data_IF_629256557235
#
_entry.id   IF_629256557235
#
_cell.length_a   1.000
_cell.length_b   1.000
_cell.length_c   1.000
_cell.angle_alpha   90.00
_cell.angle_beta   90.00
_cell.angle_gamma   90.00
#
_symmetry.space_group_name_H-M   'P 1'
#
loop_
_entity.id
_entity.type
_entity.pdbx_description
1 polymer ?
#
# COMPACT_ATOMS: atom_id res chain seq x y z
N UNK A 1 11.69 -15.08 -25.34
CA UNK A 1 11.06 -16.31 -25.08
C UNK A 1 11.42 -16.65 -23.64
N UNK A 2 12.64 -16.63 -23.49
CA UNK A 2 13.12 -17.46 -22.12
C UNK A 2 13.18 -16.60 -20.74
N UNK A 3 12.89 -14.92 -21.06
CA UNK A 3 12.46 -14.15 -19.69
C UNK A 3 10.96 -14.53 -19.26
N UNK A 4 10.14 -14.61 -20.63
CA UNK A 4 8.74 -14.87 -20.00
C UNK A 4 8.49 -16.36 -19.11
N UNK A 5 9.46 -17.06 -19.98
CA UNK A 5 9.33 -18.62 -19.07
C UNK A 5 9.81 -18.35 -17.50
N UNK A 6 11.19 -17.69 -17.46
CA UNK A 6 11.73 -17.81 -16.14
C UNK A 6 10.82 -16.85 -15.07
N UNK A 7 10.23 -15.61 -15.98
CA UNK A 7 9.22 -14.96 -14.70
C UNK A 7 7.74 -15.80 -14.46
N UNK A 8 7.48 -16.67 -15.39
CA UNK A 8 6.44 -17.78 -15.30
C UNK A 8 7.09 -18.67 -13.99
N UNK A 9 7.95 -18.95 -13.96
CA UNK A 9 8.22 -20.21 -13.46
C UNK A 9 8.37 -19.84 -11.95
N UNK A 10 8.90 -18.41 -12.12
CA UNK A 10 9.54 -18.41 -10.18
C UNK A 10 7.94 -17.57 -10.01
N UNK A 11 7.18 -16.95 -10.90
CA UNK A 11 5.64 -16.40 -10.09
C UNK A 11 5.18 -17.73 -9.39
N UNK A 12 4.96 -19.08 -10.84
CA UNK A 12 4.43 -20.29 -9.75
C UNK A 12 4.65 -20.62 -8.78
N UNK A 13 6.20 -20.93 -8.42
CA UNK A 13 7.02 -21.31 -7.38
C UNK A 13 6.27 -20.76 -5.97
N UNK A 14 6.19 -19.11 -6.37
CA UNK A 14 5.84 -18.04 -5.30
C UNK A 14 4.61 -18.17 -4.86
N UNK A 15 3.78 -18.58 -5.74
CA UNK A 15 2.14 -18.50 -5.75
C UNK A 15 1.92 -20.01 -4.89
N UNK A 16 3.12 -21.02 -5.13
CA UNK A 16 2.37 -22.22 -4.36
C UNK A 16 3.28 -22.12 -3.22
N UNK A 17 3.89 -21.66 -2.81
CA UNK A 17 4.59 -21.17 -1.42
C UNK A 17 4.11 -21.38 -0.42
N UNK A 18 3.95 -22.23 0.63
CA UNK A 18 3.38 -21.35 1.78
C UNK A 18 4.10 -20.08 2.53
N UNK A 19 3.18 -19.09 2.55
CA UNK A 19 3.90 -18.29 3.76
C UNK A 19 4.23 -18.51 5.09
N UNK A 20 5.05 -17.95 5.48
CA UNK A 20 5.84 -18.36 7.08
C UNK A 20 4.72 -17.52 8.05
N UNK A 21 4.20 -18.41 9.15
CA UNK A 21 3.85 -18.55 9.94
C UNK A 21 3.60 -16.91 10.61
N UNK A 22 4.86 -16.66 10.36
CA UNK A 22 5.40 -15.37 10.92
C UNK A 22 5.20 -13.88 10.32
N UNK A 23 4.34 -12.76 11.21
CA UNK A 23 4.49 -11.64 10.34
C UNK A 23 5.83 -10.87 10.47
N UNK A 24 5.51 -10.38 9.19
CA UNK A 24 7.05 -9.34 9.38
C UNK A 24 6.24 -7.83 10.05
N UNK A 25 5.37 -7.65 10.45
CA UNK A 25 4.60 -6.95 11.02
C UNK A 25 4.56 -7.03 12.30
N UNK A 26 5.32 -6.14 13.59
CA UNK A 26 4.60 -6.33 14.71
C UNK A 26 3.08 -5.76 14.76
N UNK A 27 2.63 -6.44 16.56
CA UNK A 27 1.02 -5.87 16.67
C UNK A 27 1.07 -4.27 16.70
N UNK A 28 1.98 -3.57 17.00
CA UNK A 28 2.05 -2.28 17.40
C UNK A 28 2.53 -1.63 16.21
N UNK A 29 3.20 -2.36 15.05
CA UNK A 29 2.99 -1.75 13.77
C UNK A 29 1.67 -1.81 13.07
N UNK A 30 0.78 -2.79 13.19
CA UNK A 30 -0.48 -3.05 12.91
C UNK A 30 -1.54 -2.32 13.27
N UNK A 31 -0.91 -1.95 14.83
CA UNK A 31 -2.04 -1.43 15.71
C UNK A 31 -1.69 0.67 14.78
N UNK A 32 -0.31 0.79 14.55
CA UNK A 32 0.04 2.25 14.06
C UNK A 32 -0.44 2.21 12.78
N UNK A 33 -0.55 1.54 11.84
CA UNK A 33 -1.31 1.03 10.49
C UNK A 33 -3.14 1.27 10.68
N UNK A 34 -3.35 0.30 11.73
CA UNK A 34 -4.65 0.80 11.76
C UNK A 34 -5.66 2.23 12.43
N UNK A 35 -4.64 2.69 13.24
CA UNK A 35 -4.96 4.18 13.65
C UNK A 35 -4.85 5.12 12.62
N UNK A 36 -3.90 4.78 11.72
CA UNK A 36 -3.41 6.12 10.70
C UNK A 36 -4.40 5.59 9.36
N UNK A 37 -5.16 4.64 9.23
CA UNK A 37 -6.01 4.30 8.21
C UNK A 37 -7.39 5.12 9.23
N UNK A 38 -7.61 5.40 10.23
CA UNK A 38 -8.95 5.54 10.69
C UNK A 38 -8.60 7.28 10.48
N UNK A 39 -7.57 7.48 10.88
CA UNK A 39 -7.44 9.02 10.73
C UNK A 39 -7.75 9.90 9.55
N UNK A 40 -8.73 10.73 9.60
CA UNK A 40 -9.37 11.25 8.39
C UNK A 40 -8.90 12.44 7.89
N UNK A 41 -7.79 12.91 8.71
CA UNK A 41 -7.15 14.54 8.75
C UNK A 41 -6.19 14.32 7.49
N UNK A 42 -5.77 13.20 7.32
CA UNK A 42 -5.04 12.65 5.87
C UNK A 42 -5.71 11.90 4.51
N UNK A 43 -4.99 12.59 3.25
CA UNK A 43 -5.34 11.48 2.26
C UNK A 43 -4.13 10.69 1.94
N UNK A 44 -4.45 9.34 1.95
CA UNK A 44 -2.87 8.42 1.49
C UNK A 44 -3.60 7.86 0.54
N UNK A 45 -2.84 7.81 -0.75
CA UNK A 45 -2.70 7.00 -2.26
C UNK A 45 -1.81 6.52 -2.58
N UNK A 46 -1.62 5.56 -3.42
CA UNK A 46 -0.47 5.11 -4.20
C UNK A 46 -0.12 6.33 -5.12
N UNK A 47 1.05 6.22 -5.17
CA UNK A 47 2.26 7.13 -5.98
C UNK A 47 2.41 6.29 -7.06
N UNK A 48 2.32 7.42 -8.65
CA UNK A 48 2.46 6.86 -9.79
C UNK A 48 3.39 6.15 -9.85
N UNK A 49 4.43 6.39 -9.33
CA UNK A 49 5.98 5.60 -9.06
C UNK A 49 6.36 5.29 -8.29
N UNK A 50 7.40 4.00 -7.80
CA UNK A 50 8.31 3.71 -7.03
C UNK A 50 7.69 2.26 -6.47
N UNK A 51 6.40 2.29 -6.30
CA UNK A 51 5.54 1.31 -5.13
C UNK A 51 5.51 1.73 -3.95
N UNK A 52 5.32 3.27 -4.18
CA UNK A 52 5.36 5.06 -3.18
C UNK A 52 3.85 4.59 -2.64
N UNK A 53 3.54 5.44 -1.38
CA UNK A 53 2.52 6.14 -0.76
C UNK A 53 3.04 7.60 -0.64
N UNK A 54 1.73 8.49 -1.25
CA UNK A 54 1.63 9.70 -0.72
C UNK A 54 0.70 10.07 0.09
N UNK A 55 1.06 10.94 0.91
CA UNK A 55 0.15 11.33 2.28
C UNK A 55 0.00 12.91 2.55
N UNK A 56 -1.12 13.43 2.46
CA UNK A 56 -1.44 14.62 1.99
C UNK A 56 -2.60 14.80 3.04
N UNK A 57 -2.40 16.44 3.57
CA UNK A 57 -3.09 16.71 4.23
C UNK A 57 -4.54 16.79 3.66
N UNK A 58 -5.50 16.65 4.24
CA UNK A 58 -6.89 16.67 3.39
C UNK A 58 -7.58 17.64 2.86
N UNK A 59 -7.69 19.07 3.59
CA UNK A 59 -7.97 19.99 3.44
C UNK A 59 -7.51 20.65 2.10
N UNK A 60 -6.04 20.24 1.99
CA UNK A 60 -5.29 20.70 0.90
C UNK A 60 -5.55 20.35 -0.22
N UNK A 61 -5.76 18.79 -0.11
CA UNK A 61 -6.48 17.60 -1.30
C UNK A 61 -7.64 17.90 -1.88
N UNK A 62 -8.46 18.32 -1.01
CA UNK A 62 -9.89 18.79 -1.16
C UNK A 62 -9.76 19.86 -2.15
N UNK A 63 -9.46 21.15 -1.18
CA UNK A 63 -9.14 21.97 -2.35
C UNK A 63 -8.07 22.00 -3.41
N UNK A 64 -7.40 21.57 -3.98
CA UNK A 64 -6.83 21.07 -4.91
C UNK A 64 -7.61 20.22 -6.09
N UNK A 65 -8.45 19.27 -5.63
CA UNK A 65 -9.35 18.71 -6.47
C UNK A 65 -10.82 18.75 -6.60
N UNK A 66 -11.06 20.58 -5.69
CA UNK A 66 -12.35 20.91 -6.05
C UNK A 66 -13.40 20.32 -5.64
N UNK A 67 -13.06 19.51 -3.86
CA UNK A 67 -13.98 18.87 -3.80
C UNK A 67 -14.26 19.68 -2.60
N UNK A 68 -15.69 19.90 -2.03
CA UNK A 68 -16.12 21.21 -1.33
C UNK A 68 -15.56 20.01 0.07
N UNK A 69 -15.34 20.76 1.13
CA UNK A 69 -15.38 20.24 2.35
C UNK A 69 -16.06 20.36 3.11
N UNK A 70 -16.51 19.35 3.67
CA UNK A 70 -17.52 19.56 4.42
C UNK A 70 -18.17 20.17 5.96
#
# INVERSE_FOLDING_TARGET
NTETKIRTSTATILHRAQLPNHKNTTKEENKALRDLKKDTSRVIMKADKGNCFVVLDRDDYEQQNGIPSC
#
